data_IF_731285860169
#
_entry.id   IF_731285860169
#
_cell.length_a   1.000
_cell.length_b   1.000
_cell.length_c   1.000
_cell.angle_alpha   90.00
_cell.angle_beta   90.00
_cell.angle_gamma   90.00
#
_symmetry.space_group_name_H-M   'P 1'
#
loop_
_entity.id
_entity.type
_entity.pdbx_description
1 polymer ?
#
# COMPACT_ATOMS: atom_id res chain seq x y z
N UNK A 1 -4.35 -15.33 15.89
CA UNK A 1 -5.10 -14.56 17.27
C UNK A 1 -4.90 -13.03 16.19
N UNK A 2 -5.33 -11.94 16.03
CA UNK A 2 -5.32 -10.54 15.52
C UNK A 2 -4.64 -10.08 17.18
N UNK A 3 -3.56 -10.12 17.59
CA UNK A 3 -3.20 -9.14 18.82
C UNK A 3 -3.80 -7.55 18.08
N UNK A 4 -4.61 -7.32 19.17
CA UNK A 4 -5.12 -6.02 19.46
C UNK A 4 -3.96 -5.36 19.60
N UNK A 5 -3.84 -4.06 18.55
CA UNK A 5 -2.51 -2.98 18.82
C UNK A 5 -2.85 -2.21 20.10
N UNK A 6 -1.57 -1.74 21.08
CA UNK A 6 -1.69 -1.23 22.45
C UNK A 6 -1.36 0.70 22.11
N UNK A 7 -2.03 0.79 23.17
CA UNK A 7 -2.11 2.14 22.85
C UNK A 7 -0.49 2.88 22.53
N UNK A 8 0.49 2.24 23.67
CA UNK A 8 2.08 2.68 23.16
C UNK A 8 2.32 2.68 21.88
N UNK A 9 1.40 2.02 20.53
CA UNK A 9 1.84 2.08 19.40
C UNK A 9 1.55 3.17 18.24
N UNK A 10 0.22 4.02 18.84
CA UNK A 10 -0.20 4.82 18.71
C UNK A 10 0.64 5.54 17.74
N UNK A 11 1.86 6.43 17.85
CA UNK A 11 3.03 7.37 16.87
C UNK A 11 2.74 6.26 15.60
N UNK A 12 3.11 4.97 16.18
CA UNK A 12 3.94 4.30 14.93
C UNK A 12 2.67 3.99 13.73
N UNK A 13 1.37 3.37 14.75
CA UNK A 13 0.17 3.54 13.96
C UNK A 13 -0.10 4.54 12.92
N UNK A 14 0.13 5.72 13.43
CA UNK A 14 -0.30 7.09 12.85
C UNK A 14 1.24 7.23 11.42
N UNK A 15 2.42 7.01 12.34
CA UNK A 15 3.29 6.99 11.05
C UNK A 15 2.85 5.74 9.66
N UNK A 16 2.29 4.67 10.06
CA UNK A 16 1.63 3.68 8.84
C UNK A 16 0.87 4.18 8.05
N UNK A 17 -0.28 4.80 9.04
CA UNK A 17 -1.21 5.46 8.09
C UNK A 17 -0.77 6.67 6.98
N UNK A 18 0.32 7.61 7.62
CA UNK A 18 0.46 8.25 6.40
C UNK A 18 1.57 7.71 5.42
N UNK A 19 2.26 6.75 5.69
CA UNK A 19 3.12 5.77 4.81
C UNK A 19 2.46 5.48 4.06
N UNK A 20 1.50 4.39 4.20
CA UNK A 20 0.37 3.87 3.42
C UNK A 20 -0.34 4.94 2.55
N UNK A 21 -1.53 6.50 2.84
CA UNK A 21 -1.96 7.30 1.90
C UNK A 21 -0.75 8.04 1.23
N UNK A 22 0.28 7.75 0.98
CA UNK A 22 1.55 8.39 0.26
C UNK A 22 1.83 7.44 -0.47
N UNK A 23 1.75 6.22 -0.12
CA UNK A 23 1.54 4.94 -1.67
C UNK A 23 0.75 5.00 -2.32
N UNK A 24 -0.53 4.99 -1.93
CA UNK A 24 -1.74 5.55 -2.51
C UNK A 24 -1.85 6.74 -3.73
N UNK A 25 -0.97 7.81 -2.72
CA UNK A 25 -1.18 8.96 -3.84
C UNK A 25 0.13 8.52 -4.78
N UNK A 26 1.21 7.85 -4.77
CA UNK A 26 1.96 7.70 -5.68
C UNK A 26 1.44 6.89 -6.84
N UNK A 27 0.53 5.68 -6.38
CA UNK A 27 0.45 5.43 -7.67
C UNK A 27 -1.07 6.01 -8.42
N UNK A 28 -1.65 6.85 -7.81
CA UNK A 28 -2.63 7.92 -8.12
C UNK A 28 -2.27 8.62 -8.87
N UNK A 29 -0.39 9.29 -9.01
CA UNK A 29 -0.29 10.19 -9.69
C UNK A 29 0.19 8.98 -11.13
N UNK A 30 0.70 7.61 -10.67
CA UNK A 30 1.15 6.58 -11.60
C UNK A 30 0.06 6.80 -13.06
N UNK A 31 -1.24 6.58 -12.19
CA UNK A 31 -2.71 6.04 -13.02
C UNK A 31 -2.61 7.58 -13.99
N UNK A 32 -2.45 8.48 -13.34
CA UNK A 32 -2.86 10.05 -14.22
C UNK A 32 -1.81 10.66 -14.98
N UNK A 33 -0.53 10.14 -14.78
CA UNK A 33 0.50 10.43 -15.61
C UNK A 33 1.31 9.74 -16.66
N UNK A 34 0.81 8.37 -16.43
CA UNK A 34 1.74 6.99 -16.83
C UNK A 34 3.14 6.89 -16.68
N UNK A 35 3.93 7.55 -15.88
CA UNK A 35 5.15 7.81 -15.75
C UNK A 35 5.41 6.70 -14.26
N UNK A 36 6.16 5.94 -15.09
CA UNK A 36 6.96 4.99 -14.21
C UNK A 36 7.61 5.43 -12.97
N UNK A 37 8.05 6.60 -12.88
CA UNK A 37 8.83 7.34 -11.11
C UNK A 37 7.78 7.32 -10.18
N UNK A 38 6.87 7.61 -10.62
CA UNK A 38 5.78 7.17 -9.81
C UNK A 38 5.23 6.06 -9.09
N UNK A 39 5.70 5.16 -10.02
CA UNK A 39 5.38 3.50 -9.93
C UNK A 39 6.43 3.23 -8.82
N UNK A 40 8.00 3.52 -9.22
CA UNK A 40 8.82 2.96 -8.57
C UNK A 40 8.92 3.62 -6.33
N UNK A 41 8.33 5.19 -6.77
CA UNK A 41 8.37 6.12 -5.52
C UNK A 41 6.91 5.15 -4.59
N UNK A 42 5.65 4.40 -5.12
CA UNK A 42 4.93 3.31 -4.37
C UNK A 42 5.77 2.52 -4.00
N UNK A 43 6.54 1.63 -4.59
CA UNK A 43 7.43 0.29 -4.10
C UNK A 43 8.50 0.93 -3.26
N UNK A 44 8.80 1.73 -3.37
CA UNK A 44 9.71 2.41 -2.30
C UNK A 44 9.38 2.74 -0.83
N UNK A 45 7.95 3.44 -1.41
CA UNK A 45 7.16 3.49 0.28
C UNK A 45 6.79 2.32 0.54
N UNK A 46 6.15 1.34 -0.09
CA UNK A 46 5.92 -0.16 0.37
C UNK A 46 7.19 -0.72 1.22
N UNK A 47 8.02 -1.12 0.68
CA UNK A 47 9.58 -1.60 1.24
C UNK A 47 9.88 -0.74 2.55
N UNK A 48 9.59 0.56 2.63
CA UNK A 48 9.57 1.23 4.14
C UNK A 48 8.63 0.50 5.33
N UNK A 49 7.92 0.24 4.84
CA UNK A 49 6.52 -0.08 6.12
C UNK A 49 5.95 -1.76 5.92
N UNK A 50 6.38 -2.39 4.83
CA UNK A 50 5.90 -4.14 4.98
C UNK A 50 6.55 -4.79 5.59
N UNK A 51 7.81 -4.06 6.24
CA UNK A 51 8.11 -5.27 7.33
C UNK A 51 8.00 -4.81 9.28
N UNK A 52 6.99 -3.58 9.37
CA UNK A 52 6.95 -2.81 9.94
C UNK A 52 5.89 -3.66 11.33
N UNK A 53 6.02 -3.83 12.47
CA UNK A 53 5.47 -4.37 13.46
C UNK A 53 3.50 -4.21 13.54
N UNK A 54 3.68 -2.99 13.25
CA UNK A 54 1.86 -2.49 13.17
C UNK A 54 1.39 -2.67 12.23
N UNK A 55 2.17 -2.70 11.21
CA UNK A 55 1.31 -3.10 9.80
C UNK A 55 1.37 -4.70 9.38
N UNK A 56 2.16 -5.60 9.71
CA UNK A 56 1.69 -7.01 10.26
C UNK A 56 0.20 -7.79 10.96
N UNK A 57 0.27 -6.62 11.71
CA UNK A 57 -1.57 -7.12 12.48
C UNK A 57 -2.25 -6.76 11.90
N UNK A 58 -2.41 -5.76 10.74
CA UNK A 58 -3.72 -5.63 9.87
C UNK A 58 -4.02 -6.66 9.66
N UNK A 59 -4.97 -6.41 9.26
CA UNK A 59 -6.28 -7.62 8.10
C UNK A 59 -6.08 -6.52 7.17
N UNK A 60 -5.24 -7.54 6.17
CA UNK A 60 -5.79 -7.35 4.58
C UNK A 60 -4.09 -6.78 4.39
N UNK A 61 -3.12 -6.77 5.31
CA UNK A 61 -2.14 -6.66 4.79
C UNK A 61 -1.25 -7.52 3.89
N UNK A 62 -1.60 -8.80 3.94
CA UNK A 62 -0.96 -9.87 2.96
C UNK A 62 -1.72 -9.46 1.40
N UNK A 63 -2.92 -9.55 1.35
CA UNK A 63 -3.40 -9.02 0.07
C UNK A 63 -2.66 -7.77 -0.59
N UNK A 64 -2.47 -6.14 0.07
CA UNK A 64 -2.07 -5.37 -0.20
C UNK A 64 -0.51 -5.95 -0.36
N UNK A 65 0.16 -6.96 -0.23
CA UNK A 65 1.65 -7.00 -0.23
C UNK A 65 1.40 -8.02 -1.88
N UNK A 66 0.32 -9.04 -1.63
CA UNK A 66 0.43 -9.93 -2.68
C UNK A 66 0.28 -8.99 -4.14
N UNK A 67 -0.18 -8.00 -3.92
CA UNK A 67 -0.92 -7.18 -4.99
C UNK A 67 0.36 -5.97 -5.56
N UNK A 68 0.92 -5.86 -4.82
CA UNK A 68 2.76 -4.65 -4.98
C UNK A 68 3.36 -5.44 -4.87
N UNK A 69 3.82 -6.98 -4.84
CA UNK A 69 4.45 -7.89 -5.25
C UNK A 69 4.42 -8.18 -6.55
N UNK A 70 2.78 -8.52 -7.24
CA UNK A 70 2.67 -8.55 -8.61
C UNK A 70 2.97 -7.65 -9.45
N UNK A 71 2.69 -6.23 -8.97
CA UNK A 71 2.97 -5.35 -9.54
C UNK A 71 4.06 -4.89 -10.00
N UNK A 72 5.45 -5.31 -8.76
CA UNK A 72 6.75 -5.40 -8.91
C UNK A 72 7.52 -6.47 -10.07
N UNK A 73 6.82 -7.36 -9.92
CA UNK A 73 6.89 -8.65 -10.71
C UNK A 73 7.02 -8.12 -12.50
N UNK A 74 5.77 -7.71 -12.66
CA UNK A 74 4.96 -6.86 -13.97
C UNK A 74 6.13 -5.96 -14.66
N UNK A 75 6.05 -5.07 -13.66
CA UNK A 75 7.29 -4.07 -13.74
C UNK A 75 8.81 -4.68 -14.06
N UNK A 76 9.11 -5.43 -13.23
CA UNK A 76 10.51 -6.21 -13.26
C UNK A 76 11.04 -6.61 -14.84
N UNK A 77 10.33 -7.81 -14.96
CA UNK A 77 10.16 -8.45 -16.13
C UNK A 77 9.39 -7.70 -17.44
N UNK A 78 8.94 -6.36 -17.51
CA UNK A 78 8.85 -5.51 -18.49
C UNK A 78 10.15 -4.96 -18.78
N UNK A 79 11.06 -4.54 -18.07
CA UNK A 79 11.58 -3.20 -17.35
C UNK A 79 10.93 -2.08 -17.68
N UNK A 80 9.76 -1.84 -17.74
CA UNK A 80 9.13 -0.67 -18.50
C UNK A 80 8.59 -0.70 -19.49
N UNK A 81 9.04 -1.76 -20.50
CA UNK A 81 8.76 -1.73 -21.88
C UNK A 81 7.06 -2.76 -21.86
N UNK A 82 6.04 -2.02 -21.30
CA UNK A 82 4.91 -3.24 -21.85
C UNK A 82 4.22 -2.96 -22.88
N UNK A 83 4.17 -3.45 -23.92
CA UNK A 83 2.77 -3.77 -24.68
C UNK A 83 1.42 -2.75 -23.88
N UNK A 84 0.54 -2.44 -25.10
CA UNK A 84 -0.64 -1.25 -24.53
C UNK A 84 -1.46 -2.44 -23.65
N UNK A 85 -1.84 -3.42 -24.06
CA UNK A 85 -2.60 -4.51 -23.13
C UNK A 85 -1.97 -5.08 -21.80
N UNK A 86 -0.70 -5.58 -22.10
CA UNK A 86 0.19 -5.14 -20.72
C UNK A 86 0.06 -4.30 -19.80
N UNK A 87 -0.28 -3.24 -20.60
CA UNK A 87 -0.13 -1.91 -19.47
C UNK A 87 -1.44 -1.69 -18.97
N UNK A 88 -2.65 -1.86 -19.84
CA UNK A 88 -3.63 -1.58 -19.66
C UNK A 88 -4.40 -2.36 -18.18
N UNK A 89 -3.93 -3.75 -18.40
CA UNK A 89 -4.07 -4.71 -17.38
C UNK A 89 -3.07 -4.27 -16.08
N UNK A 90 -2.08 -3.34 -16.36
CA UNK A 90 -1.20 -3.20 -15.20
C UNK A 90 -2.16 -2.24 -14.36
N UNK A 91 -2.59 -1.20 -15.31
CA UNK A 91 -3.64 -0.18 -14.69
C UNK A 91 -4.34 -0.54 -13.87
N UNK A 92 -5.32 -1.71 -14.46
CA UNK A 92 -6.07 -2.03 -13.85
C UNK A 92 -6.13 -2.78 -12.52
N UNK A 93 -5.01 -3.29 -12.55
CA UNK A 93 -3.89 -3.68 -11.22
C UNK A 93 -4.17 -3.26 -10.27
N UNK A 94 -3.22 -1.76 -10.40
CA UNK A 94 -2.80 -0.36 -9.49
C UNK A 94 -4.38 0.09 -9.11
N UNK A 95 -4.77 0.26 -9.90
CA UNK A 95 -6.34 0.83 -9.28
C UNK A 95 -7.30 -0.50 -8.35
N UNK A 96 -6.86 -1.49 -8.48
CA UNK A 96 -7.58 -2.69 -7.24
C UNK A 96 -6.48 -2.68 -6.08
N UNK A 97 -4.82 -2.46 -6.85
CA UNK A 97 -4.16 -2.02 -5.32
C UNK A 97 -4.85 -0.76 -4.26
N UNK A 98 -4.70 -0.09 -5.06
CA UNK A 98 -5.44 1.67 -4.44
C UNK A 98 -6.74 1.44 -3.35
N UNK A 99 -7.54 0.17 -3.87
CA UNK A 99 -8.42 -0.06 -3.31
C UNK A 99 -8.36 -0.81 -1.96
N UNK A 100 -7.52 -1.68 -2.33
CA UNK A 100 -6.79 -2.02 -1.04
C UNK A 100 -6.22 -1.52 -0.11
N UNK A 101 -5.22 -0.36 -0.29
CA UNK A 101 -4.67 0.04 0.05
C UNK A 101 -5.61 1.22 1.18
N UNK A 102 -6.85 1.67 0.60
CA UNK A 102 -7.51 2.53 0.86
C UNK A 102 -8.34 1.66 2.17
N UNK A 103 -8.67 0.28 2.20
CA UNK A 103 -9.74 -0.23 3.16
C UNK A 103 -8.54 -1.11 4.27
N UNK A 104 -7.09 -0.88 3.70
CA UNK A 104 -6.12 -1.13 5.16
C UNK A 104 -5.91 -0.35 6.35
N UNK A 105 -5.70 1.26 4.85
CA UNK A 105 -5.72 3.03 5.91
C UNK A 105 -6.91 3.34 6.66
N UNK A 106 -8.16 2.66 6.19
CA UNK A 106 -9.74 2.71 6.98
C UNK A 106 -9.47 1.63 8.06
N UNK A 107 -9.15 0.74 8.45
CA UNK A 107 -9.25 -0.25 9.22
C UNK A 107 -7.62 0.24 10.17
N UNK A 108 -7.04 0.68 9.98
CA UNK A 108 -5.71 1.11 10.93
C UNK A 108 -6.83 2.71 10.94
N UNK A 109 -7.19 3.46 10.66
CA UNK A 109 -7.39 4.61 11.42
C UNK A 109 -9.13 4.05 12.43
N UNK A 110 -9.81 3.72 12.38
CA UNK A 110 -10.56 3.00 13.46
C UNK A 110 -10.15 2.53 14.45
N UNK A 111 -9.15 1.68 14.51
CA UNK A 111 -7.67 1.05 15.37
C UNK A 111 -7.02 2.47 15.88
N UNK A 112 -6.78 3.55 15.14
CA UNK A 112 -6.28 4.78 16.44
C UNK A 112 -7.37 5.41 16.83
N UNK A 113 -8.75 5.79 16.07
CA UNK A 113 -9.60 6.21 16.89
C UNK A 113 -10.02 5.42 18.06
N UNK A 114 -9.93 4.54 18.38
CA UNK A 114 -10.43 3.35 19.25
C UNK A 114 -9.05 3.33 20.69
N UNK A 115 -7.94 3.54 20.30
CA UNK A 115 -7.00 3.68 21.41
C UNK A 115 -6.77 5.52 21.72
N UNK A 116 -7.78 6.68 21.02
CA UNK A 116 -7.64 7.76 22.02
C UNK A 116 -8.95 7.55 23.15
N UNK A 117 -10.08 6.47 23.21
CA UNK A 117 -10.69 6.58 24.07
C UNK A 117 -10.23 5.77 25.68
N UNK A 118 -9.34 4.57 25.19
CA UNK A 118 -8.60 3.95 26.54
C UNK A 118 -6.95 4.42 27.10
#
# INVERSE_FOLDING_TARGET
MVSELAPKERPEAYDLLQQIRRMTKALRNFLDSEDFKHFEQALQIHDMFSKNHVYLHLSGHIDLDNNINQLKSIYEMSKGNLDDLSFGRMLDQVVYTIVRANIVSTGLEFKLKRMRKG
#
